data_IF_952049297958
#
_entry.id   IF_952049297958
#
_cell.length_a   1.000
_cell.length_b   1.000
_cell.length_c   1.000
_cell.angle_alpha   90.00
_cell.angle_beta   90.00
_cell.angle_gamma   90.00
#
_symmetry.space_group_name_H-M   'P 1'
#
loop_
_entity.id
_entity.type
_entity.pdbx_description
1 polymer ?
#
# COMPACT_ATOMS: atom_id res chain seq x y z
N UNK A 1 10.83 -4.38 8.24
CA UNK A 1 10.11 -5.29 8.79
C UNK A 1 9.09 -6.21 7.80
N UNK A 2 8.92 -7.05 7.59
CA UNK A 2 7.64 -7.63 6.68
C UNK A 2 6.38 -7.10 6.92
N UNK A 3 5.36 -6.59 5.93
CA UNK A 3 4.20 -6.16 6.40
C UNK A 3 3.16 -7.44 6.88
N UNK A 4 2.67 -7.32 7.46
CA UNK A 4 1.60 -8.55 7.74
C UNK A 4 0.63 -8.57 6.72
N UNK A 5 0.20 -9.98 6.31
CA UNK A 5 -1.05 -9.99 5.12
C UNK A 5 -2.21 -10.47 5.97
N UNK A 6 -3.48 -9.81 5.75
CA UNK A 6 -4.68 -10.60 6.23
C UNK A 6 -5.59 -10.53 4.96
N UNK A 7 -6.97 -11.22 5.78
CA UNK A 7 -7.96 -11.17 4.37
C UNK A 7 -8.59 -10.04 4.65
N UNK A 8 -9.24 -9.25 3.25
CA UNK A 8 -9.97 -8.18 3.79
C UNK A 8 -10.92 -8.56 4.29
N UNK A 9 -11.46 -10.01 3.83
CA UNK A 9 -12.76 -9.94 5.14
C UNK A 9 -12.94 -10.04 6.43
N UNK A 10 -11.74 -10.06 6.80
CA UNK A 10 -11.71 -10.04 8.36
C UNK A 10 -10.97 -8.49 9.17
N UNK A 11 -11.32 -7.76 8.23
CA UNK A 11 -11.23 -5.94 8.39
C UNK A 11 -12.70 -5.48 7.90
N UNK A 12 -13.15 -4.27 9.24
CA UNK A 12 -14.17 -2.95 8.94
C UNK A 12 -14.06 -2.15 8.28
N UNK A 13 -14.12 -2.20 6.95
CA UNK A 13 -13.62 -0.42 6.13
C UNK A 13 -14.93 0.19 6.47
N UNK A 14 -14.19 1.69 6.84
CA UNK A 14 -15.22 2.53 7.06
C UNK A 14 -14.40 3.86 5.80
N UNK A 15 -15.55 4.93 5.52
CA UNK A 15 -14.96 6.27 4.61
C UNK A 15 -15.17 7.07 5.57
N UNK A 16 -13.78 8.08 5.47
CA UNK A 16 -13.73 9.52 6.30
C UNK A 16 -13.14 10.35 5.33
N UNK A 17 -13.44 11.86 5.62
CA UNK A 17 -12.75 12.73 5.05
C UNK A 17 -10.80 13.19 5.19
N UNK A 18 -10.10 12.90 4.59
CA UNK A 18 -8.66 13.29 4.48
C UNK A 18 -8.06 13.72 3.64
N UNK A 19 -6.93 14.59 3.35
CA UNK A 19 -6.40 15.42 2.63
C UNK A 19 -7.13 15.75 1.34
N UNK A 20 -8.15 16.82 2.00
CA UNK A 20 -9.62 17.36 1.03
C UNK A 20 -10.09 16.61 -0.05
N UNK A 21 -10.00 15.05 0.32
CA UNK A 21 -10.74 13.79 -0.18
C UNK A 21 -11.46 12.71 0.73
N UNK A 22 -12.48 11.74 0.35
CA UNK A 22 -13.31 10.64 1.14
C UNK A 22 -12.43 9.66 0.77
N UNK A 23 -11.76 9.01 1.96
CA UNK A 23 -10.78 8.07 1.50
C UNK A 23 -11.03 6.81 2.24
N UNK A 24 -10.77 5.49 1.81
CA UNK A 24 -11.53 4.22 2.72
C UNK A 24 -10.03 4.38 3.89
N UNK A 25 -11.23 3.53 5.05
CA UNK A 25 -9.97 3.86 6.12
C UNK A 25 -10.41 2.11 6.67
N UNK A 26 -9.36 1.46 7.69
CA UNK A 26 -9.67 0.46 8.56
C UNK A 26 -9.49 0.59 10.36
N UNK A 27 -9.46 0.25 10.49
CA UNK A 27 -9.01 -0.22 12.05
C UNK A 27 -8.77 -1.52 12.19
N UNK A 28 -7.43 -1.90 12.43
CA UNK A 28 -6.67 -2.66 12.59
C UNK A 28 -5.64 -2.94 14.32
N UNK A 29 -5.84 -3.97 14.96
CA UNK A 29 -4.98 -3.77 15.97
C UNK A 29 -4.30 -2.32 16.78
N UNK A 30 -5.63 -1.37 17.61
CA UNK A 30 -5.85 -0.58 18.02
C UNK A 30 -5.01 0.80 16.78
N UNK A 31 -4.74 0.84 15.83
CA UNK A 31 -4.73 1.38 14.65
C UNK A 31 -5.60 1.96 13.65
N UNK A 32 -5.35 3.07 12.91
CA UNK A 32 -6.39 3.61 11.84
C UNK A 32 -5.41 3.44 10.69
N UNK A 33 -5.91 3.16 9.88
CA UNK A 33 -5.14 2.94 8.35
C UNK A 33 -5.99 3.64 7.71
N UNK A 34 -5.38 4.14 6.72
CA UNK A 34 -6.27 4.55 5.31
C UNK A 34 -5.61 3.76 4.01
N UNK A 35 -6.76 3.61 2.89
CA UNK A 35 -6.32 2.93 1.84
C UNK A 35 -5.11 3.74 0.91
N UNK A 36 -4.14 2.94 0.25
CA UNK A 36 -3.04 3.43 -0.42
C UNK A 36 -3.29 3.43 -1.76
N UNK A 37 -3.00 1.51 -1.98
CA UNK A 37 -2.88 1.49 -3.23
C UNK A 37 -4.73 0.34 -3.26
N UNK A 38 -5.01 -0.31 -4.29
CA UNK A 38 -5.65 -1.43 -4.33
C UNK A 38 -5.51 -1.51 -5.83
N UNK A 39 -5.09 -3.04 -6.13
CA UNK A 39 -4.58 -3.83 -7.63
C UNK A 39 -5.09 -5.42 -7.56
N UNK A 40 -5.06 -5.57 -8.95
CA UNK A 40 -5.72 -7.07 -9.03
C UNK A 40 -4.36 -8.03 -8.74
N UNK A 41 -5.41 -9.35 -7.87
CA UNK A 41 -4.63 -10.48 -7.41
C UNK A 41 -3.51 -10.76 -8.43
N UNK A 42 -3.58 -10.57 -9.61
CA UNK A 42 -1.75 -10.83 -10.29
C UNK A 42 -1.00 -10.14 -9.88
N UNK A 43 -1.14 -9.03 -9.70
CA UNK A 43 0.16 -8.02 -8.95
C UNK A 43 0.54 -8.18 -7.67
N UNK A 44 -0.01 -8.82 -7.15
CA UNK A 44 -0.26 -9.20 -5.81
C UNK A 44 1.77 -9.62 -5.17
N UNK A 45 2.22 -10.23 -5.75
CA UNK A 45 4.06 -10.24 -5.38
C UNK A 45 4.46 -9.36 -5.29
N UNK A 46 4.51 -8.24 -6.98
CA UNK A 46 4.95 -6.86 -6.76
C UNK A 46 4.43 -5.97 -6.16
N UNK A 47 2.74 -5.84 -5.45
CA UNK A 47 2.59 -4.94 -4.28
C UNK A 47 3.14 -5.10 -2.86
N UNK A 48 3.39 -6.58 -2.66
CA UNK A 48 3.75 -7.13 -1.24
C UNK A 48 5.21 -6.84 -1.54
N UNK A 49 6.12 -6.51 -2.65
CA UNK A 49 7.61 -6.22 -2.84
C UNK A 49 7.78 -4.80 -2.46
N UNK A 50 6.83 -3.91 -2.94
CA UNK A 50 6.50 -2.37 -3.20
C UNK A 50 6.07 -2.18 -1.46
N UNK A 51 5.31 -2.64 -0.66
CA UNK A 51 5.05 -2.96 0.56
C UNK A 51 6.30 -3.16 1.44
N UNK A 52 7.08 -4.16 1.30
CA UNK A 52 8.17 -4.42 2.25
C UNK A 52 9.18 -3.20 2.13
N UNK A 53 9.19 -2.21 1.11
CA UNK A 53 9.84 -1.28 0.96
C UNK A 53 8.98 0.08 1.66
N UNK A 54 8.05 0.30 1.69
CA UNK A 54 7.24 1.24 1.82
C UNK A 54 7.56 0.78 3.69
N UNK A 55 7.59 0.11 4.33
CA UNK A 55 7.28 -0.88 5.45
C UNK A 55 8.99 -0.10 6.09
N UNK A 56 9.63 0.41 5.56
CA UNK A 56 10.46 0.72 6.55
C UNK A 56 10.50 2.23 7.11
N UNK A 57 9.68 3.15 6.24
CA UNK A 57 9.19 4.49 6.47
C UNK A 57 7.63 4.67 7.53
N UNK A 58 7.09 3.42 7.29
CA UNK A 58 5.81 3.48 7.69
C UNK A 58 5.03 2.37 8.53
N UNK A 59 3.86 2.24 9.42
CA UNK A 59 3.45 1.05 9.25
C UNK A 59 2.33 0.97 8.39
N UNK A 60 2.50 -0.45 8.30
CA UNK A 60 1.49 -0.72 6.80
C UNK A 60 0.73 -2.25 6.92
N UNK A 61 -0.35 -2.58 6.49
CA UNK A 61 -0.62 -3.74 6.16
C UNK A 61 -1.39 -4.30 4.90
N UNK A 62 -1.38 -5.32 4.62
CA UNK A 62 -1.48 -5.39 3.31
C UNK A 62 -2.98 -6.29 3.42
N UNK A 63 -4.01 -6.09 2.81
CA UNK A 63 -5.04 -7.10 2.71
C UNK A 63 -5.09 -7.95 1.58
N UNK A 64 -6.02 -8.88 1.29
CA UNK A 64 -5.80 -10.19 0.02
C UNK A 64 -7.50 -10.03 -0.40
N UNK A 65 -8.62 -10.19 -0.94
CA UNK A 65 -9.65 -10.82 -1.22
C UNK A 65 -9.14 -11.67 -2.97
N UNK A 66 -10.40 -12.53 -3.15
CA UNK A 66 -10.16 -13.27 -4.23
C UNK A 66 -9.84 -12.76 -5.51
N UNK A 67 -10.29 -11.72 -5.61
CA UNK A 67 -9.98 -10.57 -7.13
C UNK A 67 -8.61 -9.43 -6.76
N UNK A 68 -8.76 -8.61 -5.59
CA UNK A 68 -8.24 -7.76 -5.07
C UNK A 68 -6.97 -7.76 -4.41
N UNK A 69 -6.10 -7.18 -4.27
CA UNK A 69 -5.17 -6.98 -2.51
C UNK A 69 -4.87 -5.34 -3.28
N UNK A 70 -4.40 -5.12 -1.37
CA UNK A 70 -4.85 -3.62 -1.34
C UNK A 70 -3.49 -3.21 -0.19
N UNK A 71 -2.23 -2.15 0.08
CA UNK A 71 -2.16 -1.29 1.25
C UNK A 71 -2.38 -0.28 1.75
N UNK A 72 -2.51 -0.52 3.06
CA UNK A 72 -3.35 0.01 3.82
C UNK A 72 -2.00 1.03 4.78
N UNK A 73 -1.75 2.04 5.03
CA UNK A 73 -0.82 2.48 5.84
C UNK A 73 -1.61 3.18 6.96
N UNK A 74 -1.07 3.21 8.07
CA UNK A 74 -1.37 3.61 9.27
C UNK A 74 -1.67 5.05 9.44
N UNK A 75 -2.09 6.24 9.69
CA UNK A 75 -2.79 7.37 10.00
C UNK A 75 -1.36 7.88 11.64
N UNK A 76 -1.40 6.57 12.04
CA UNK A 76 -0.33 7.10 13.04
C UNK A 76 0.88 7.63 12.73
N UNK A 77 1.45 9.20 13.42
CA UNK A 77 2.68 9.33 12.48
C UNK A 77 3.02 9.71 10.98
N UNK A 78 1.61 10.30 10.52
CA UNK A 78 1.57 11.21 9.80
C UNK A 78 1.41 12.61 10.15
N UNK A 79 2.17 13.52 9.60
CA UNK A 79 2.29 14.79 9.23
C UNK A 79 1.46 14.72 8.12
N UNK A 80 0.21 15.41 8.52
CA UNK A 80 -0.60 16.05 7.28
C UNK A 80 -0.44 16.21 5.82
N UNK A 81 0.88 15.84 5.02
CA UNK A 81 1.40 16.21 4.16
C UNK A 81 1.80 15.03 3.55
N UNK A 82 1.00 14.54 2.64
CA UNK A 82 1.15 13.76 1.06
C UNK A 82 1.75 12.83 1.36
N UNK A 83 1.66 11.34 1.62
CA UNK A 83 2.41 10.22 1.47
C UNK A 83 3.56 9.78 0.37
N UNK A 84 2.30 10.03 -0.72
CA UNK A 84 2.64 10.01 -2.08
C UNK A 84 4.25 10.29 -2.86
N UNK A 85 4.52 12.08 -2.45
CA UNK A 85 5.54 12.77 -2.47
C UNK A 85 6.61 12.86 -1.67
N UNK A 86 6.04 12.55 -0.04
CA UNK A 86 6.95 12.89 1.29
C UNK A 86 8.08 12.01 1.72
N UNK A 87 7.68 10.53 0.68
CA UNK A 87 8.73 9.70 1.27
C UNK A 87 9.59 9.35 0.56
N UNK A 88 9.47 10.23 -0.95
CA UNK A 88 10.91 9.83 -1.75
C UNK A 88 11.03 9.00 -2.59
N UNK A 89 9.83 7.69 -2.80
CA UNK A 89 9.60 7.12 -2.48
C UNK A 89 8.34 6.96 -4.00
N UNK A 90 8.75 6.31 -5.36
CA UNK A 90 8.52 5.94 -6.36
C UNK A 90 6.96 5.80 -6.21
N UNK A 91 5.63 6.03 -6.81
CA UNK A 91 4.30 6.13 -6.85
C UNK A 91 4.19 3.89 -7.35
N UNK A 92 3.30 3.50 -6.97
CA UNK A 92 3.42 2.18 -7.47
C UNK A 92 3.57 2.07 -9.00
N UNK A 93 2.86 2.61 -9.40
CA UNK A 93 3.26 2.20 -11.54
C UNK A 93 4.66 2.45 -11.53
N UNK A 94 5.69 3.56 -11.43
CA UNK A 94 6.63 3.86 -11.05
C UNK A 94 7.48 3.10 -11.04
N UNK A 95 7.12 1.95 -9.90
CA UNK A 95 7.81 1.13 -9.62
C UNK A 95 7.87 -0.31 -10.34
N UNK A 96 6.63 -0.16 -10.80
CA UNK A 96 6.47 -1.45 -11.64
C UNK A 96 7.24 -1.06 -13.16
N UNK A 97 7.35 0.38 -13.70
CA UNK A 97 7.55 0.60 -15.23
C UNK A 97 9.18 0.07 -15.30
N UNK A 98 9.34 0.72 -13.80
CA UNK A 98 11.24 0.01 -13.34
C UNK A 98 11.57 -0.93 -13.74
N UNK A 99 10.56 -1.98 -12.91
CA UNK A 99 10.94 -3.53 -12.91
C UNK A 99 10.64 -4.24 -13.94
N UNK A 100 9.87 -3.50 -15.10
CA UNK A 100 9.89 -4.16 -16.43
C UNK A 100 11.03 -3.52 -17.26
N UNK A 101 11.84 -2.80 -16.94
CA UNK A 101 12.94 -2.23 -18.01
C UNK A 101 14.41 -2.97 -17.26
N UNK A 102 13.84 -3.44 -16.28
CA UNK A 102 15.41 -4.16 -15.42
C UNK A 102 15.62 -5.82 -16.09
N UNK A 103 14.31 -6.09 -15.99
CA UNK A 103 14.04 -7.42 -16.69
C UNK A 103 14.22 -7.33 -18.68
N UNK A 104 14.03 -6.55 -19.28
CA UNK A 104 14.60 -5.96 -20.58
C UNK A 104 15.76 -6.28 -20.56
N UNK A 105 16.64 -5.23 -19.55
CA UNK A 105 17.93 -5.20 -19.77
C UNK A 105 18.60 -6.30 -19.45
N UNK A 106 18.21 -7.57 -18.47
CA UNK A 106 19.06 -8.82 -18.49
C UNK A 106 18.65 -9.34 -19.01
N UNK A 107 18.42 -9.35 -20.95
CA UNK A 107 18.23 -10.26 -22.19
C UNK A 107 19.18 -10.10 -22.99
N UNK A 108 20.08 -8.97 -22.83
CA UNK A 108 21.04 -8.63 -23.65
C UNK A 108 22.55 -8.87 -23.35
#
# INVERSE_FOLDING_TARGET
MLPPVISEQDIFPFKFWFDGNIQDGMYYRNELYYRLYTVNISRRARLFHYGCKLASHSTLVLTTNLRDCSIWVSLRGQTASSFGSAVGLPSFEEFLAGAEQAVADNQT
#
